data_IF_548952495713
#
_entry.id   IF_548952495713
#
_cell.length_a   1.000
_cell.length_b   1.000
_cell.length_c   1.000
_cell.angle_alpha   90.00
_cell.angle_beta   90.00
_cell.angle_gamma   90.00
#
_symmetry.space_group_name_H-M   'P 1'
#
loop_
_entity.id
_entity.type
_entity.pdbx_description
1 polymer ?
#
# COMPACT_ATOMS: atom_id res chain seq x y z
N UNK A 1 -42.63 -47.05 43.95
CA UNK A 1 -41.71 -46.75 44.57
C UNK A 1 -40.24 -46.30 43.66
N UNK A 2 -40.48 -47.60 43.07
CA UNK A 2 -39.10 -47.82 42.16
C UNK A 2 -39.20 -47.05 40.93
N UNK A 3 -40.48 -47.46 39.86
CA UNK A 3 -41.10 -46.55 38.67
C UNK A 3 -40.91 -45.48 38.62
N UNK A 4 -41.52 -44.93 39.53
CA UNK A 4 -41.59 -43.54 40.13
C UNK A 4 -40.06 -42.24 40.27
N UNK A 5 -39.30 -43.26 41.05
CA UNK A 5 -37.80 -43.00 40.79
C UNK A 5 -37.40 -42.59 39.64
N UNK A 6 -37.27 -43.72 38.89
CA UNK A 6 -36.72 -43.93 37.57
C UNK A 6 -37.08 -43.56 36.17
N UNK A 7 -38.40 -42.83 36.52
CA UNK A 7 -39.08 -42.00 35.37
C UNK A 7 -38.25 -40.37 35.88
N UNK A 8 -38.63 -40.22 36.70
CA UNK A 8 -37.73 -38.77 37.48
C UNK A 8 -35.84 -38.67 37.14
N UNK A 9 -35.60 -39.85 37.67
CA UNK A 9 -33.94 -39.69 36.88
C UNK A 9 -33.86 -39.70 35.44
N UNK A 10 -34.82 -40.46 35.01
CA UNK A 10 -34.84 -40.48 33.59
C UNK A 10 -34.91 -39.06 32.66
N UNK A 11 -36.11 -37.89 33.26
CA UNK A 11 -36.27 -36.66 33.02
C UNK A 11 -35.31 -35.53 33.13
N UNK A 12 -34.77 -36.13 34.27
CA UNK A 12 -33.46 -35.30 35.11
C UNK A 12 -32.21 -35.22 33.99
N UNK A 13 -31.83 -36.70 33.49
CA UNK A 13 -30.74 -36.76 32.60
C UNK A 13 -31.27 -36.27 31.21
N UNK A 14 -32.22 -36.41 30.46
CA UNK A 14 -32.78 -35.90 29.36
C UNK A 14 -32.55 -34.15 29.61
N UNK A 15 -33.10 -33.39 30.70
CA UNK A 15 -32.34 -32.02 30.72
C UNK A 15 -30.60 -31.52 30.76
N UNK A 16 -30.18 -32.39 31.74
CA UNK A 16 -28.75 -32.59 31.66
C UNK A 16 -28.05 -32.01 30.47
N UNK A 17 -28.66 -33.44 28.97
CA UNK A 17 -27.87 -33.36 28.22
C UNK A 17 -28.69 -32.72 27.15
N UNK A 18 -29.79 -32.11 27.12
CA UNK A 18 -30.59 -31.09 26.58
C UNK A 18 -29.52 -29.73 26.91
N UNK A 19 -29.43 -29.43 28.15
CA UNK A 19 -28.55 -28.13 28.43
C UNK A 19 -27.09 -28.28 28.09
N UNK A 20 -26.21 -29.63 27.80
CA UNK A 20 -24.57 -29.50 27.61
C UNK A 20 -25.23 -29.43 26.03
N UNK A 21 -26.15 -29.65 25.28
CA UNK A 21 -26.44 -29.55 23.59
C UNK A 21 -26.54 -28.10 23.57
N UNK A 22 -26.77 -27.30 24.74
CA UNK A 22 -27.38 -26.09 23.92
C UNK A 22 -25.91 -25.15 24.31
N UNK A 23 -25.50 -25.48 25.33
CA UNK A 23 -23.73 -24.87 25.85
C UNK A 23 -22.92 -25.26 24.75
N UNK A 24 -22.88 -26.32 24.41
CA UNK A 24 -21.82 -26.80 23.02
C UNK A 24 -22.19 -26.04 21.80
N UNK A 25 -23.29 -25.95 21.29
CA UNK A 25 -23.82 -25.32 20.19
C UNK A 25 -23.55 -23.60 20.38
N UNK A 26 -23.52 -23.22 21.55
CA UNK A 26 -23.10 -21.41 21.87
C UNK A 26 -21.70 -21.79 21.58
N UNK A 27 -21.12 -22.45 22.33
CA UNK A 27 -19.69 -22.79 21.69
C UNK A 27 -19.09 -22.57 20.62
N UNK A 28 -19.60 -23.40 19.90
CA UNK A 28 -19.16 -23.83 18.37
C UNK A 28 -19.49 -22.44 17.73
N UNK A 29 -20.59 -21.84 18.00
CA UNK A 29 -21.34 -20.47 17.36
C UNK A 29 -20.13 -19.40 17.71
N UNK A 30 -19.57 -19.28 18.63
CA UNK A 30 -18.47 -18.38 19.36
C UNK A 30 -17.55 -18.41 18.84
N UNK A 31 -16.77 -19.72 18.39
CA UNK A 31 -15.70 -19.88 17.87
C UNK A 31 -15.36 -19.75 16.76
N UNK A 32 -16.84 -20.31 15.55
CA UNK A 32 -16.94 -19.90 14.03
C UNK A 32 -17.13 -18.22 14.18
N UNK A 33 -17.61 -17.22 15.41
CA UNK A 33 -17.63 -16.12 14.95
C UNK A 33 -16.34 -15.31 14.81
N UNK A 34 -15.34 -15.76 16.02
CA UNK A 34 -13.99 -15.97 16.08
C UNK A 34 -13.35 -16.20 15.23
N UNK A 35 -13.38 -17.48 14.49
CA UNK A 35 -12.16 -17.57 13.26
C UNK A 35 -12.67 -17.11 12.07
N UNK A 36 -13.97 -16.20 11.93
CA UNK A 36 -13.94 -15.71 10.29
C UNK A 36 -13.12 -14.87 10.86
N UNK A 37 -13.31 -13.83 11.75
CA UNK A 37 -12.66 -12.66 12.33
C UNK A 37 -11.05 -12.58 12.08
N UNK A 38 -10.70 -13.68 12.50
CA UNK A 38 -9.13 -13.77 12.60
C UNK A 38 -8.77 -14.08 10.77
N UNK A 39 -9.59 -15.28 10.23
CA UNK A 39 -9.26 -14.91 8.95
C UNK A 39 -9.76 -13.82 7.97
N UNK A 40 -10.22 -12.77 8.30
CA UNK A 40 -10.09 -11.27 7.76
C UNK A 40 -8.95 -10.96 7.98
N UNK A 41 -8.60 -10.67 9.57
CA UNK A 41 -7.62 -10.31 9.73
C UNK A 41 -6.24 -10.39 9.30
N UNK A 42 -5.94 -11.85 8.85
CA UNK A 42 -5.08 -12.50 8.20
C UNK A 42 -5.28 -12.61 6.88
N UNK A 43 -5.84 -12.55 6.11
CA UNK A 43 -6.02 -12.19 4.50
C UNK A 43 -5.41 -10.58 4.65
N UNK A 44 -6.44 -9.92 5.23
CA UNK A 44 -5.50 -8.16 5.31
C UNK A 44 -4.26 -8.25 6.08
N UNK A 45 -3.49 -9.03 6.49
CA UNK A 45 -2.19 -9.11 6.45
C UNK A 45 -1.10 -9.32 5.56
N UNK A 46 -1.64 -10.81 5.08
CA UNK A 46 -1.21 -11.47 3.86
C UNK A 46 -0.93 -10.33 2.51
N UNK A 47 -2.41 -9.70 2.36
CA UNK A 47 -2.48 -8.56 1.55
C UNK A 47 -1.59 -7.47 1.47
N UNK A 48 -1.26 -7.13 2.43
CA UNK A 48 -0.08 -5.93 2.96
C UNK A 48 1.47 -6.60 2.86
N UNK A 49 1.17 -7.44 3.47
CA UNK A 49 2.89 -8.55 2.86
C UNK A 49 2.92 -8.84 1.73
N UNK A 50 1.94 -8.88 1.01
CA UNK A 50 1.96 -9.26 -0.68
C UNK A 50 2.36 -7.92 -1.72
N UNK A 51 2.05 -6.66 -1.41
CA UNK A 51 3.19 -5.48 -1.32
C UNK A 51 4.49 -5.53 -1.43
N UNK A 52 4.97 -6.09 -2.57
CA UNK A 52 6.18 -5.67 -2.50
C UNK A 52 6.88 -4.29 -3.19
N UNK A 53 7.85 -3.73 -3.37
CA UNK A 53 8.21 -2.40 -4.09
C UNK A 53 8.34 -2.70 -5.85
N UNK A 54 8.02 -4.01 -6.48
CA UNK A 54 7.73 -4.58 -7.47
C UNK A 54 6.42 -4.57 -8.31
N UNK A 55 5.68 -4.77 -6.82
CA UNK A 55 3.76 -5.01 -7.42
C UNK A 55 3.43 -3.58 -6.53
N UNK A 56 3.84 -2.29 -5.84
CA UNK A 56 3.09 -1.65 -5.06
C UNK A 56 2.95 -0.68 -6.41
N UNK A 57 2.48 -0.16 -6.66
CA UNK A 57 2.45 1.07 -8.15
C UNK A 57 1.77 1.85 -6.78
N UNK A 58 2.34 2.42 -5.84
CA UNK A 58 2.58 3.56 -4.79
C UNK A 58 4.03 4.21 -5.40
N UNK A 59 3.56 5.67 -5.04
CA UNK A 59 5.28 5.92 -6.22
C UNK A 59 5.85 6.26 -4.49
N UNK A 60 7.47 6.40 -4.53
CA UNK A 60 8.02 6.41 -3.50
C UNK A 60 7.84 7.58 -2.72
N UNK A 61 7.08 8.82 -3.18
CA UNK A 61 6.94 9.80 -2.56
C UNK A 61 5.61 9.63 -1.93
N UNK A 62 4.93 8.94 -1.64
CA UNK A 62 3.65 8.67 -1.34
C UNK A 62 4.02 7.88 0.16
N UNK A 63 5.04 7.52 0.51
CA UNK A 63 5.72 6.98 1.45
C UNK A 63 5.90 7.96 2.71
N UNK A 64 5.14 8.04 3.51
CA UNK A 64 4.92 9.41 4.57
C UNK A 64 5.18 8.68 6.01
N UNK A 65 6.32 7.35 5.65
CA UNK A 65 6.88 7.00 6.90
C UNK A 65 7.81 8.01 7.22
N UNK A 66 7.92 8.64 8.66
CA UNK A 66 9.20 9.40 9.10
C UNK A 66 10.18 9.71 8.26
N UNK A 67 11.33 9.97 7.18
CA UNK A 67 11.58 9.76 6.65
C UNK A 67 13.56 10.14 7.41
N UNK A 68 13.52 9.02 8.17
CA UNK A 68 14.88 8.56 8.94
C UNK A 68 16.06 9.15 8.44
N UNK A 69 16.19 10.27 8.88
CA UNK A 69 17.89 11.02 8.57
C UNK A 69 18.52 10.21 8.11
N UNK A 70 19.44 10.44 6.36
CA UNK A 70 20.10 9.31 6.25
C UNK A 70 21.58 9.60 6.65
N UNK A 71 22.09 8.92 6.91
CA UNK A 71 23.87 9.14 7.80
C UNK A 71 24.62 9.60 6.27
N UNK A 72 25.19 11.01 7.01
CA UNK A 72 26.17 11.30 5.98
C UNK A 72 27.26 10.55 5.39
N UNK A 73 26.91 10.18 3.96
CA UNK A 73 28.02 9.13 3.13
C UNK A 73 28.91 10.07 3.30
N UNK A 74 30.76 9.45 3.12
CA UNK A 74 31.62 10.48 3.18
C UNK A 74 31.91 10.45 1.96
N UNK A 75 30.95 9.60 0.93
CA UNK A 75 31.43 9.74 -0.53
C UNK A 75 31.09 11.61 -0.95
N UNK A 76 31.92 12.31 -1.30
CA UNK A 76 32.13 13.47 -2.47
C UNK A 76 30.82 13.42 -3.06
N UNK A 77 29.89 14.41 -2.95
CA UNK A 77 28.83 14.71 -4.05
C UNK A 77 29.60 14.35 -5.85
N UNK A 78 28.52 14.09 -6.87
CA UNK A 78 29.19 13.65 -8.35
C UNK A 78 29.22 12.16 -8.08
N UNK A 79 29.73 11.56 -8.89
CA UNK A 79 30.43 10.69 -9.32
C UNK A 79 31.63 10.23 -8.72
N UNK A 80 31.15 8.93 -8.99
CA UNK A 80 32.15 8.39 -7.71
C UNK A 80 33.23 8.33 -8.25
N UNK A 81 34.65 8.31 -7.26
CA UNK A 81 36.49 8.06 -7.97
C UNK A 81 36.38 7.12 -8.71
N UNK A 82 36.89 7.09 -10.08
CA UNK A 82 36.66 5.95 -10.85
C UNK A 82 36.03 5.30 -11.79
N UNK A 83 34.95 5.97 -11.86
CA UNK A 83 33.70 6.18 -12.71
C UNK A 83 34.23 6.41 -13.94
N UNK A 84 33.75 5.80 -15.36
CA UNK A 84 33.75 6.66 -16.31
C UNK A 84 32.85 7.81 -16.48
N UNK A 85 32.96 9.38 -16.53
CA UNK A 85 31.56 10.16 -16.75
C UNK A 85 31.22 10.04 -18.24
N UNK A 86 30.37 9.92 -18.28
CA UNK A 86 29.87 9.76 -20.15
C UNK A 86 28.89 10.84 -19.61
N UNK A 87 29.31 11.79 -20.51
CA UNK A 87 28.61 13.66 -20.87
C UNK A 87 28.24 13.25 -22.30
N UNK A 88 26.96 13.93 -21.84
CA UNK A 88 26.53 14.20 -23.88
C UNK A 88 27.78 15.50 -24.33
N UNK A 89 28.34 14.91 -24.95
CA UNK A 89 29.12 16.28 -25.96
C UNK A 89 27.78 16.68 -26.46
N UNK A 90 28.29 18.57 -26.73
CA UNK A 90 28.11 19.35 -27.84
C UNK A 90 28.16 18.76 -29.39
N UNK A 91 26.55 18.18 -30.08
CA UNK A 91 27.21 18.20 -31.49
C UNK A 91 26.55 19.11 -32.30
N UNK A 92 27.26 19.35 -33.57
CA UNK A 92 26.77 20.73 -34.56
C UNK A 92 25.32 20.04 -34.68
N UNK A 93 24.98 19.13 -35.09
CA UNK A 93 23.47 19.10 -35.41
C UNK A 93 23.11 17.84 -34.64
N UNK A 94 22.04 18.48 -33.95
CA UNK A 94 21.37 17.17 -33.25
C UNK A 94 20.15 16.73 -33.62
N UNK A 95 20.01 15.52 -33.14
CA UNK A 95 18.84 14.37 -34.20
C UNK A 95 17.22 14.93 -34.12
N UNK A 96 17.51 15.82 -33.13
CA UNK A 96 16.06 16.14 -32.88
C UNK A 96 15.78 17.86 -32.51
N UNK A 97 15.05 18.70 -33.37
CA UNK A 97 14.81 20.06 -32.27
C UNK A 97 13.71 20.37 -31.95
N UNK A 98 13.26 20.48 -30.95
CA UNK A 98 11.78 21.30 -30.77
C UNK A 98 11.61 22.47 -29.69
N UNK A 99 10.66 23.06 -30.96
CA UNK A 99 10.53 24.58 -31.00
C UNK A 99 9.86 25.17 -29.69
N UNK A 100 10.03 25.31 -28.34
CA UNK A 100 9.35 25.52 -27.19
C UNK A 100 8.22 27.10 -27.67
N UNK A 101 7.42 27.28 -28.42
CA UNK A 101 7.16 28.80 -28.49
C UNK A 101 5.88 28.93 -27.16
N UNK A 102 6.38 30.35 -26.79
CA UNK A 102 5.25 30.83 -25.75
C UNK A 102 4.03 31.56 -26.43
N UNK A 103 2.82 30.88 -26.32
CA UNK A 103 1.86 31.54 -26.72
C UNK A 103 1.62 32.87 -25.81
N UNK A 104 1.42 32.54 -24.54
CA UNK A 104 1.21 34.08 -24.03
C UNK A 104 2.30 34.40 -22.86
N UNK A 105 2.12 36.09 -22.76
CA UNK A 105 3.09 36.26 -21.44
C UNK A 105 3.11 35.56 -19.95
N UNK A 106 3.75 35.05 -19.47
CA UNK A 106 3.51 34.54 -17.66
C UNK A 106 3.16 36.04 -16.93
N UNK A 107 4.30 37.28 -17.19
CA UNK A 107 3.95 38.27 -16.66
C UNK A 107 2.58 39.49 -16.91
N UNK A 108 2.16 39.46 -18.15
CA UNK A 108 1.62 40.58 -18.61
C UNK A 108 0.62 39.97 -19.85
N UNK A 109 -0.08 38.87 -19.81
CA UNK A 109 -0.42 38.09 -20.31
C UNK A 109 -1.19 38.57 -21.63
N UNK A 110 -0.29 39.26 -22.46
CA UNK A 110 -0.14 39.82 -23.91
C UNK A 110 -0.24 38.57 -24.93
N UNK A 111 -0.50 38.05 -25.87
CA UNK A 111 -0.41 37.21 -26.75
C UNK A 111 0.55 37.45 -27.66
N UNK A 112 1.57 36.57 -27.48
CA UNK A 112 2.97 36.28 -27.99
C UNK A 112 2.99 35.14 -29.18
N UNK A 113 1.72 35.20 -29.77
CA UNK A 113 1.82 33.76 -31.27
C UNK A 113 2.21 34.24 -32.27
N UNK A 114 2.56 35.57 -32.49
CA UNK A 114 2.56 36.49 -33.44
C UNK A 114 3.66 37.44 -33.64
N UNK A 115 4.54 37.44 -32.36
CA UNK A 115 5.62 38.60 -32.29
C UNK A 115 6.91 37.62 -32.67
N UNK A 116 7.74 38.35 -33.41
CA UNK A 116 8.87 37.85 -33.81
C UNK A 116 10.06 37.39 -32.22
N UNK A 117 11.04 36.44 -32.66
CA UNK A 117 12.20 36.19 -31.28
C UNK A 117 13.09 37.16 -31.78
N UNK A 118 13.14 38.39 -30.80
CA UNK A 118 14.35 39.00 -31.55
C UNK A 118 16.11 39.17 -30.60
N UNK A 119 15.94 37.77 -30.14
CA UNK A 119 17.30 37.24 -30.11
C UNK A 119 17.11 35.81 -29.32
N UNK A 120 18.57 35.12 -29.70
CA UNK A 120 18.89 34.27 -28.55
C UNK A 120 20.66 34.40 -29.05
N UNK A 121 20.98 34.99 -27.98
CA UNK A 121 22.79 34.94 -27.79
C UNK A 121 23.56 33.74 -27.46
#
# INVERSE_FOLDING_TARGET
>A
MTVIYLIYTNEMLEIDSKQRIKDLEQEVSDLKALVAVLLEEISSLKDKLSLTSKNSSKPPSSDVFKKIPKSQSNNKSGGQLGHEGNTLNMVEKPNFIETHKIVICDYCQTDLSTTDVLGID
#
